data_IF_495238060054
#
_entry.id   IF_495238060054
#
_cell.length_a   1.000
_cell.length_b   1.000
_cell.length_c   1.000
_cell.angle_alpha   90.00
_cell.angle_beta   90.00
_cell.angle_gamma   90.00
#
_symmetry.space_group_name_H-M   'P 1'
#
loop_
_entity.id
_entity.type
_entity.pdbx_description
1 polymer ?
#
# COMPACT_ATOMS: atom_id res chain seq x y z
N UNK A 1 11.19 1.23 -9.21
CA UNK A 1 11.39 0.93 -8.41
C UNK A 1 11.96 0.75 -7.06
N UNK A 2 11.51 1.32 -5.69
CA UNK A 2 12.49 0.98 -4.97
C UNK A 2 12.18 -0.65 -4.35
N UNK A 3 12.86 -1.29 -4.32
CA UNK A 3 12.44 -2.75 -3.27
C UNK A 3 11.85 -2.65 -2.27
N UNK A 4 12.96 -1.92 -1.64
CA UNK A 4 13.30 -1.87 -0.19
C UNK A 4 11.94 -1.34 1.00
N UNK A 5 11.62 -0.34 -0.04
CA UNK A 5 10.27 0.78 0.08
C UNK A 5 9.05 -0.21 -0.01
N UNK A 6 9.09 -0.84 -1.19
CA UNK A 6 7.81 -1.53 -1.41
C UNK A 6 7.57 -2.86 -0.84
N UNK A 7 8.68 -3.89 0.09
CA UNK A 7 8.90 -4.70 0.75
C UNK A 7 8.24 -4.25 2.49
N UNK A 8 8.77 -2.97 3.03
CA UNK A 8 8.55 -2.42 3.87
C UNK A 8 7.12 -2.15 4.42
N UNK A 9 6.50 -1.79 3.06
CA UNK A 9 4.85 -1.20 2.45
C UNK A 9 4.23 -2.35 2.73
N UNK A 10 4.54 -3.63 1.82
CA UNK A 10 4.19 -4.57 2.09
C UNK A 10 3.98 -5.52 3.19
N UNK A 11 5.02 -5.66 4.06
CA UNK A 11 5.15 -5.90 5.40
C UNK A 11 3.98 -5.45 6.05
N UNK A 12 4.43 -4.48 6.05
CA UNK A 12 3.07 -2.65 7.16
C UNK A 12 1.48 -2.94 7.13
N UNK A 13 1.26 -3.19 5.59
CA UNK A 13 -0.34 -3.62 4.97
C UNK A 13 -0.70 -4.75 5.23
N UNK A 14 -0.11 -5.86 5.23
CA UNK A 14 -0.13 -7.41 5.93
C UNK A 14 -0.70 -7.31 7.14
N UNK A 15 0.28 -6.95 8.02
CA UNK A 15 0.17 -6.86 9.26
C UNK A 15 -0.92 -5.84 9.72
N UNK A 16 -1.01 -4.83 9.29
CA UNK A 16 -2.72 -4.35 9.50
C UNK A 16 -4.07 -4.87 9.03
N UNK A 17 -3.95 -5.32 8.11
CA UNK A 17 -4.84 -6.33 7.19
C UNK A 17 -5.34 -7.35 8.42
N UNK A 18 -4.25 -8.26 8.59
CA UNK A 18 -4.77 -9.05 9.76
C UNK A 18 -5.30 -8.94 11.12
N UNK A 19 -4.45 -7.54 11.33
CA UNK A 19 -5.05 -6.89 12.71
C UNK A 19 -6.20 -6.78 12.28
N UNK A 20 -6.67 -6.16 11.35
CA UNK A 20 -8.02 -5.94 10.39
C UNK A 20 -9.59 -6.84 10.63
N UNK A 21 -9.02 -7.85 10.09
CA UNK A 21 -9.48 -9.05 10.31
C UNK A 21 -9.84 -9.44 11.19
N UNK A 22 -8.70 -10.01 12.42
CA UNK A 22 -8.88 -10.29 13.77
C UNK A 22 -10.08 -9.52 14.72
N UNK A 23 -9.84 -8.23 14.53
CA UNK A 23 -11.31 -6.98 14.49
C UNK A 23 -13.29 -7.20 14.23
N UNK A 24 -12.62 -7.77 13.24
CA UNK A 24 -14.02 -8.46 12.78
C UNK A 24 -14.57 -7.31 10.99
N UNK A 25 -13.08 -6.93 10.91
CA UNK A 25 -13.35 -5.75 9.62
C UNK A 25 -13.31 -6.56 8.08
N UNK A 26 -14.65 -6.22 7.61
CA UNK A 26 -14.46 -7.27 6.63
C UNK A 26 -14.46 -6.60 5.46
N UNK A 27 -13.45 -5.56 5.39
CA UNK A 27 -13.06 -4.86 4.59
C UNK A 27 -11.76 -5.25 4.24
N UNK A 28 -10.92 -5.93 5.17
CA UNK A 28 -9.68 -6.25 4.74
C UNK A 28 -9.70 -7.75 4.51
N UNK A 29 -10.77 -8.20 4.12
CA UNK A 29 -10.94 -9.70 3.02
C UNK A 29 -9.87 -9.92 1.99
N UNK A 30 -10.01 -8.72 1.11
CA UNK A 30 -9.67 -8.08 -0.02
C UNK A 30 -8.31 -8.51 -0.18
N UNK A 31 -7.60 -7.95 0.95
CA UNK A 31 -6.35 -7.74 1.45
C UNK A 31 -5.44 -9.54 1.52
N UNK A 32 -6.35 -9.96 2.23
CA UNK A 32 -5.66 -11.49 2.52
C UNK A 32 -6.19 -12.12 1.69
N UNK A 33 -6.88 -12.28 0.75
CA UNK A 33 -7.28 -13.06 -0.08
C UNK A 33 -7.46 -12.56 -1.46
N UNK A 34 -7.04 -13.43 -2.70
CA UNK A 34 -7.25 -13.25 -4.15
C UNK A 34 -5.78 -12.28 -4.50
N UNK A 35 -6.19 -11.49 -5.94
CA UNK A 35 -4.55 -10.85 -6.50
C UNK A 35 -3.85 -9.72 -5.53
N UNK A 36 -4.55 -9.57 -4.50
CA UNK A 36 -3.58 -8.13 -3.82
C UNK A 36 -3.21 -9.40 -2.51
N UNK A 37 -3.07 -10.01 -1.85
CA UNK A 37 -2.51 -10.73 -1.18
C UNK A 37 -1.21 -11.53 -1.98
N UNK A 38 -1.71 -12.00 -3.62
CA UNK A 38 -0.63 -12.11 -4.05
C UNK A 38 0.66 -11.19 -4.38
N UNK A 39 0.28 -9.62 -4.64
CA UNK A 39 0.73 -9.23 -4.74
C UNK A 39 1.90 -8.53 -3.41
N UNK A 40 1.44 -9.05 -2.77
CA UNK A 40 1.38 -8.64 -1.11
C UNK A 40 3.04 -9.08 -1.07
N UNK A 41 2.32 -10.73 -1.03
CA UNK A 41 3.87 -11.88 -0.61
C UNK A 41 4.52 -11.68 -2.31
N UNK A 42 4.54 -11.02 -3.19
CA UNK A 42 5.61 -11.24 -4.29
C UNK A 42 6.57 -10.15 -4.01
N UNK A 43 5.46 -9.00 -3.08
CA UNK A 43 6.47 -7.49 -2.66
C UNK A 43 7.63 -8.38 -1.82
N UNK A 44 6.78 -8.60 -0.67
CA UNK A 44 7.54 -9.15 0.68
C UNK A 44 8.91 -10.53 -0.07
N UNK A 45 8.62 -11.26 -0.88
CA UNK A 45 9.52 -12.11 -1.60
C UNK A 45 10.52 -11.33 -2.62
N UNK A 46 10.21 -10.17 -2.90
CA UNK A 46 11.48 -9.36 -4.01
C UNK A 46 11.06 -9.60 -5.24
N UNK A 47 10.25 -9.99 -5.48
CA UNK A 47 9.62 -10.64 -6.66
C UNK A 47 9.06 -9.99 -7.84
N UNK A 48 8.84 -8.77 -7.54
CA UNK A 48 8.28 -7.89 -8.59
C UNK A 48 9.76 -7.58 -8.96
N UNK A 49 9.65 -7.11 -10.21
CA UNK A 49 10.43 -7.02 -11.60
C UNK A 49 10.50 -5.27 -12.14
N UNK A 50 8.78 -5.34 -12.24
CA UNK A 50 8.40 -4.01 -13.09
C UNK A 50 6.98 -3.39 -11.76
N UNK A 51 6.80 -2.32 -12.39
CA UNK A 51 5.87 -1.47 -11.41
C UNK A 51 4.25 -2.40 -12.02
N UNK A 52 3.58 -2.30 -10.74
CA UNK A 52 2.11 -3.23 -11.24
C UNK A 52 1.14 -2.31 -11.51
N UNK A 53 0.52 -2.15 -12.02
CA UNK A 53 -1.03 -0.73 -11.73
C UNK A 53 -2.11 -1.60 -11.12
N UNK A 54 -2.12 -0.89 -10.03
CA UNK A 54 -3.76 -1.52 -9.45
C UNK A 54 -4.50 -0.69 -9.38
N UNK A 55 -5.82 -1.07 -10.09
CA UNK A 55 -6.87 -0.22 -10.72
C UNK A 55 -7.50 0.56 -9.47
N UNK A 56 -7.93 1.20 -9.94
CA UNK A 56 -9.42 1.96 -8.60
C UNK A 56 -10.03 0.97 -7.90
N UNK A 57 -10.53 0.10 -8.31
CA UNK A 57 -11.59 -0.50 -7.70
C UNK A 57 -11.42 -0.97 -6.48
N UNK A 58 -10.29 -1.09 -5.55
CA UNK A 58 -10.24 -1.37 -4.19
C UNK A 58 -10.27 -0.10 -3.35
N UNK A 59 -10.34 0.85 -3.62
CA UNK A 59 -10.37 2.25 -2.64
C UNK A 59 -11.98 2.05 -2.10
N UNK A 60 -12.78 1.49 -3.20
CA UNK A 60 -14.27 1.08 -2.06
C UNK A 60 -13.76 0.48 -0.96
N UNK A 61 -13.49 -0.55 -1.06
CA UNK A 61 -13.46 -1.53 -0.25
C UNK A 61 -12.57 -0.72 1.09
N UNK A 62 -12.72 0.56 1.23
CA UNK A 62 -12.08 1.23 2.75
C UNK A 62 -13.24 2.14 2.66
N UNK A 63 -14.71 2.05 1.90
CA UNK A 63 -15.53 3.03 2.62
C UNK A 63 -16.77 2.14 3.69
N UNK A 64 -16.96 1.44 4.30
CA UNK A 64 -17.79 0.66 5.56
C UNK A 64 -17.29 0.55 6.63
N UNK A 65 -16.48 1.14 7.64
CA UNK A 65 -15.95 0.87 8.39
C UNK A 65 -15.33 2.06 10.03
N UNK A 66 -15.65 1.59 11.14
CA UNK A 66 -15.43 3.18 12.19
C UNK A 66 -13.82 3.59 12.02
N UNK A 67 -14.59 4.91 12.62
CA UNK A 67 -13.30 6.30 12.29
C UNK A 67 -12.46 5.69 13.17
N UNK A 68 -11.28 6.17 12.05
CA UNK A 68 -9.70 5.89 13.67
C UNK A 68 -8.66 4.96 12.94
N UNK A 69 -9.25 3.66 12.85
CA UNK A 69 -8.48 2.39 13.15
C UNK A 69 -7.79 2.29 11.04
N UNK A 70 -9.16 2.48 10.35
CA UNK A 70 -8.89 2.50 8.90
C UNK A 70 -8.36 3.54 8.43
N UNK A 71 -7.63 4.36 9.27
CA UNK A 71 -6.54 5.85 8.66
C UNK A 71 -5.35 4.99 8.35
N UNK A 72 -5.07 4.00 9.23
CA UNK A 72 -3.75 3.66 9.05
C UNK A 72 -3.78 2.19 8.27
N UNK A 73 -4.48 1.45 8.08
CA UNK A 73 -4.74 0.60 7.29
C UNK A 73 -4.92 1.24 5.56
N UNK A 74 -5.33 2.13 5.33
CA UNK A 74 -5.66 3.07 4.13
C UNK A 74 -4.49 4.08 3.57
N UNK A 75 -4.02 4.01 4.95
CA UNK A 75 -2.68 4.87 4.88
C UNK A 75 -1.66 3.66 4.36
N UNK A 76 -1.43 2.74 4.89
CA UNK A 76 -0.71 1.54 4.20
C UNK A 76 -0.76 1.05 3.01
N UNK A 77 -1.94 0.92 2.70
CA UNK A 77 -2.68 0.45 0.67
C UNK A 77 -2.10 1.76 0.26
N UNK A 78 -2.17 2.78 0.29
CA UNK A 78 -2.09 4.31 -0.20
C UNK A 78 -0.22 4.06 -0.13
N UNK A 79 0.61 4.00 0.62
CA UNK A 79 1.93 3.59 0.36
C UNK A 79 2.30 2.23 -0.34
N UNK A 80 1.62 1.40 -0.04
CA UNK A 80 2.17 0.27 -1.00
C UNK A 80 1.70 0.21 -2.68
N UNK A 81 0.36 1.01 -3.18
CA UNK A 81 0.22 1.20 -4.26
C UNK A 81 1.28 2.55 -4.81
N UNK A 82 1.29 3.12 -4.10
CA UNK A 82 2.54 4.41 -4.62
C UNK A 82 3.98 3.41 -4.78
N UNK A 83 4.46 2.94 -3.84
CA UNK A 83 6.24 2.06 -4.54
C UNK A 83 5.32 1.06 -5.66
N UNK A 84 4.47 0.17 -5.17
CA UNK A 84 3.98 -0.72 -6.63
C UNK A 84 4.10 -0.26 -7.95
N UNK A 85 3.15 0.68 -7.89
CA UNK A 85 3.19 1.59 -9.20
C UNK A 85 4.59 2.50 -9.38
N UNK A 86 5.25 2.70 -8.73
CA UNK A 86 6.94 3.43 -9.15
C UNK A 86 6.31 4.85 -9.19
N UNK A 87 5.30 5.46 -8.12
CA UNK A 87 5.52 7.09 -8.25
C UNK A 87 6.42 7.75 -8.32
N UNK A 88 7.62 6.78 -7.24
CA UNK A 88 9.11 7.75 -6.55
C UNK A 88 9.69 7.78 -7.90
N UNK A 89 9.73 7.17 -9.14
CA UNK A 89 10.56 7.34 -10.02
C UNK A 89 9.61 8.34 -11.38
N UNK A 90 8.39 8.91 -10.45
CA UNK A 90 7.69 9.65 -12.13
C UNK A 90 8.52 11.47 -11.89
N UNK A 91 8.41 11.98 -12.88
CA UNK A 91 9.38 13.01 -12.89
C UNK A 91 8.83 14.03 -12.21
N UNK A 92 7.81 14.23 -11.81
CA UNK A 92 7.00 15.59 -11.27
C UNK A 92 6.92 15.00 -9.49
N UNK A 93 7.16 13.89 -9.44
CA UNK A 93 7.01 13.54 -8.16
C UNK A 93 8.76 13.76 -7.53
N UNK A 94 9.85 13.82 -8.65
CA UNK A 94 11.29 13.92 -8.37
C UNK A 94 11.35 15.21 -8.44
N UNK A 95 10.50 16.34 -9.00
CA UNK A 95 10.65 17.70 -8.84
C UNK A 95 9.94 18.20 -7.80
N UNK A 96 8.91 17.72 -7.30
CA UNK A 96 8.17 17.85 -6.15
C UNK A 96 8.93 17.57 -4.62
N UNK A 97 9.76 16.78 -4.78
CA UNK A 97 10.89 15.90 -3.26
C UNK A 97 12.16 16.90 -3.60
N UNK A 98 12.68 17.59 -4.86
CA UNK A 98 13.92 18.40 -5.15
C UNK A 98 13.11 19.87 -4.55
N UNK A 99 11.85 20.08 -4.21
CA UNK A 99 11.32 21.43 -3.85
C UNK A 99 10.79 21.59 -2.21
N UNK A 100 10.30 20.20 -2.18
CA UNK A 100 10.00 20.21 -0.78
C UNK A 100 10.92 18.84 0.05
N UNK A 101 12.17 19.20 0.25
CA UNK A 101 13.09 18.37 1.10
C UNK A 101 12.71 17.98 2.49
N UNK A 102 12.49 18.19 3.01
CA UNK A 102 12.00 18.15 4.63
C UNK A 102 9.67 17.63 4.60
N UNK A 103 9.03 17.64 3.26
CA UNK A 103 8.10 17.48 3.07
C UNK A 103 6.84 16.67 3.19
N UNK A 104 7.41 14.98 3.69
CA UNK A 104 7.05 13.89 3.58
C UNK A 104 7.08 13.31 5.29
N UNK A 105 7.81 13.68 6.26
CA UNK A 105 7.90 12.67 7.53
C UNK A 105 6.59 13.11 8.07
N UNK A 106 5.50 12.42 7.75
CA UNK A 106 4.46 12.39 9.06
C UNK A 106 4.05 10.81 8.93
#
# INVERSE_FOLDING_TARGET
MNKAHLKSAAEKLERLANEALAAGYLDASGMASGRIADLIQLAKAEQLDSPVKVGAGFDRAFSETRLGERVALKGAWLKFVWYIEDHDSKPEIIADKARHPNGYEV
#
